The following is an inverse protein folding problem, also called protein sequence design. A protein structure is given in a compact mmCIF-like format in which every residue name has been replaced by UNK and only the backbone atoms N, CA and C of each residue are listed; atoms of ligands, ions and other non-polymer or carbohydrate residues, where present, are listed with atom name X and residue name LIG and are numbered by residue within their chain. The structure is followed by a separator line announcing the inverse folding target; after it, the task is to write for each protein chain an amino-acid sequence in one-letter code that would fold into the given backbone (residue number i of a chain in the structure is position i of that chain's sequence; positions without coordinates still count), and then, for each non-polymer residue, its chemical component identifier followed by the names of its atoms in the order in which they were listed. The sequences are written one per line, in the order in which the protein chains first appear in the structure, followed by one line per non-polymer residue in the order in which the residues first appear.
data_IF_043222172477
#
_entry.id   IF_043222172477
#
_cell.length_a   1.000
_cell.length_b   1.000
_cell.length_c   1.000
_cell.angle_alpha   90.00
_cell.angle_beta   90.00
_cell.angle_gamma   90.00
#
_symmetry.space_group_name_H-M   'P 1'
#
loop_
_entity.id
_entity.type
_entity.pdbx_description
1 polymer ?
#
# COMPACT_ATOMS: atom_id res chain seq x y z
N UNK A 1 -16.62 -11.77 18.37
CA UNK A 1 -15.55 -10.60 18.54
C UNK A 1 -16.07 -9.85 17.51
N UNK A 2 -15.72 -8.78 17.69
CA UNK A 2 -16.65 -7.65 17.04
C UNK A 2 -15.91 -7.02 15.77
N UNK A 3 -16.70 -7.06 14.71
CA UNK A 3 -15.98 -6.65 13.13
C UNK A 3 -15.18 -5.31 13.59
N UNK A 4 -15.45 -4.61 14.38
CA UNK A 4 -14.62 -3.22 14.94
C UNK A 4 -12.89 -3.65 14.55
N UNK A 5 -13.09 -5.04 15.66
CA UNK A 5 -11.46 -5.34 16.30
C UNK A 5 -10.36 -5.71 14.95
N UNK A 6 -11.14 -6.08 13.82
CA UNK A 6 -10.14 -6.73 12.15
C UNK A 6 -9.43 -5.49 11.59
N UNK A 7 -10.26 -3.87 11.52
CA UNK A 7 -9.27 -3.31 10.73
C UNK A 7 -8.20 -2.56 11.42
N UNK A 8 -8.61 -2.40 12.88
CA UNK A 8 -7.59 -2.14 14.33
C UNK A 8 -5.95 -2.75 13.98
N UNK A 9 -6.52 -4.24 14.19
CA UNK A 9 -5.67 -4.77 13.93
C UNK A 9 -4.73 -5.27 12.73
N UNK A 10 -5.43 -5.09 11.55
CA UNK A 10 -5.01 -4.67 10.31
C UNK A 10 -4.37 -3.30 10.32
N UNK A 11 -4.24 -2.25 11.07
CA UNK A 11 -3.84 -0.97 10.66
C UNK A 11 -2.32 -1.01 11.79
N UNK A 12 -2.61 -1.66 12.82
CA UNK A 12 -1.30 -2.26 13.38
C UNK A 12 -0.72 -2.79 12.77
N UNK A 13 -0.38 -3.97 12.10
CA UNK A 13 0.19 -4.80 11.15
C UNK A 13 0.35 -3.95 10.04
N UNK A 14 0.15 -3.12 9.37
CA UNK A 14 0.29 -2.20 8.46
C UNK A 14 1.22 -1.16 8.99
N UNK A 15 0.98 -0.47 10.05
CA UNK A 15 1.83 0.51 10.23
C UNK A 15 3.09 -0.15 11.05
N UNK A 16 3.29 -1.35 11.29
CA UNK A 16 4.41 -1.76 12.11
C UNK A 16 5.20 -2.35 10.46
N UNK A 17 4.78 -2.86 9.60
CA UNK A 17 5.35 -3.10 7.78
C UNK A 17 5.75 -1.33 7.56
N UNK A 18 5.06 -0.33 7.58
CA UNK A 18 5.72 0.80 7.59
C UNK A 18 6.79 1.12 8.10
N UNK A 19 6.99 1.31 9.63
CA UNK A 19 7.97 1.22 10.42
C UNK A 19 8.99 0.55 10.54
N UNK A 20 9.24 -0.89 10.00
CA UNK A 20 9.89 -1.58 9.20
C UNK A 20 10.62 -0.84 8.26
N UNK A 21 9.79 -0.86 7.26
CA UNK A 21 10.30 0.24 5.94
C UNK A 21 11.11 1.36 5.90
N UNK A 22 10.58 1.93 7.22
CA UNK A 22 11.39 3.54 7.55
C UNK A 22 12.15 3.26 8.01
N UNK A 23 12.59 1.98 8.82
CA UNK A 23 13.65 1.88 9.81
C UNK A 23 14.36 1.67 8.27
N UNK A 24 14.36 0.75 7.62
CA UNK A 24 15.38 0.39 6.43
C UNK A 24 15.74 1.59 5.83
N UNK A 25 14.74 2.16 5.84
CA UNK A 25 14.67 3.67 4.95
C UNK A 25 15.87 4.79 5.71
N UNK A 26 15.78 4.75 7.01
CA UNK A 26 16.54 5.61 8.05
C UNK A 26 17.77 4.68 8.06
N UNK A 27 18.10 3.48 8.23
CA UNK A 27 19.70 2.39 7.73
C UNK A 27 20.04 3.34 6.72
N UNK A 28 19.54 3.43 5.18
CA UNK A 28 20.12 4.16 4.85
C UNK A 28 20.53 4.99 4.39
N UNK A 29 19.73 6.07 4.93
CA UNK A 29 19.83 7.64 5.05
C UNK A 29 21.13 8.22 6.20
N UNK A 30 21.17 7.45 7.15
CA UNK A 30 22.67 7.10 8.49
C UNK A 30 23.60 6.73 7.79
N UNK A 31 23.72 6.05 6.47
CA UNK A 31 24.52 4.76 5.96
C UNK A 31 25.58 6.07 4.95
N UNK A 32 24.29 6.65 4.02
CA UNK A 32 24.72 7.57 3.28
C UNK A 32 25.47 9.09 3.49
N UNK A 33 24.79 9.43 4.81
CA UNK A 33 25.01 10.62 5.43
C UNK A 33 26.80 11.00 6.14
N UNK A 34 27.12 12.00 5.47
CA UNK A 34 28.73 12.14 6.02
C UNK A 34 28.74 13.01 7.54
N UNK A 35 28.77 11.88 8.88
CA UNK A 35 27.93 11.99 10.08
C UNK A 35 29.10 11.46 10.75
N UNK A 36 29.46 11.95 12.43
CA UNK A 36 30.03 10.87 13.47
C UNK A 36 29.15 10.04 14.28
N UNK A 37 27.90 9.85 13.85
CA UNK A 37 26.63 10.12 14.69
C UNK A 37 26.43 8.33 15.07
N UNK A 38 27.41 7.33 14.50
CA UNK A 38 27.32 5.98 14.24
C UNK A 38 25.84 5.00 14.26
N UNK A 39 25.48 4.17 14.70
CA UNK A 39 24.20 3.85 14.66
C UNK A 39 23.26 4.02 15.20
N UNK A 40 23.33 4.75 16.64
CA UNK A 40 22.31 5.56 17.19
C UNK A 40 21.79 6.76 16.27
N UNK A 41 22.62 6.92 15.59
CA UNK A 41 21.71 8.24 14.11
C UNK A 41 20.69 7.82 13.61
N UNK A 42 20.23 6.24 13.37
CA UNK A 42 18.92 5.55 12.68
C UNK A 42 17.97 5.59 13.07
N UNK A 43 18.03 5.84 14.65
CA UNK A 43 16.91 6.10 15.76
C UNK A 43 16.57 7.69 16.49
N UNK A 44 17.74 8.48 16.25
CA UNK A 44 18.10 9.69 17.21
C UNK A 44 18.17 10.72 15.63
N UNK A 45 18.48 10.31 14.59
CA UNK A 45 17.95 11.89 13.58
C UNK A 45 17.23 11.34 12.43
N UNK A 46 17.44 9.95 11.75
CA UNK A 46 16.79 9.30 11.01
C UNK A 46 15.57 9.06 11.27
N UNK A 47 15.17 9.04 12.50
CA UNK A 47 14.01 8.14 13.40
C UNK A 47 12.76 8.72 13.07
N UNK A 48 12.96 10.16 12.49
CA UNK A 48 11.40 10.69 12.12
C UNK A 48 11.03 9.63 10.89
N UNK A 49 11.92 9.13 10.09
CA UNK A 49 11.61 8.42 8.68
C UNK A 49 10.78 7.35 9.07
N UNK A 50 11.13 6.52 10.45
CA UNK A 50 10.70 5.96 10.83
C UNK A 50 8.99 5.23 11.25
N UNK A 51 8.91 6.67 11.83
CA UNK A 51 7.58 6.80 12.30
C UNK A 51 6.72 7.60 11.33
N UNK A 52 7.49 8.37 10.46
CA UNK A 52 6.48 8.74 8.97
C UNK A 52 5.92 7.57 7.89
N UNK A 53 6.97 6.50 8.16
CA UNK A 53 6.03 5.53 6.99
C UNK A 53 5.33 4.32 8.31
N UNK A 54 5.37 4.57 9.29
CA UNK A 54 4.64 3.99 10.27
C UNK A 54 2.94 4.68 10.51
N UNK A 55 3.21 5.55 10.09
CA UNK A 55 1.75 6.81 10.29
C UNK A 55 1.20 6.64 8.95
N UNK A 56 1.71 6.33 7.85
CA UNK A 56 1.25 6.35 6.47
C UNK A 56 0.83 5.06 6.21
N UNK A 57 1.28 3.58 7.25
CA UNK A 57 1.04 2.59 6.78
C UNK A 57 -0.06 2.08 7.93
N UNK A 58 -0.51 3.04 8.76
CA UNK A 58 -1.51 2.62 9.70
C UNK A 58 -2.73 3.16 9.36
N UNK A 59 -2.22 4.89 8.48
CA UNK A 59 -3.25 5.40 8.08
C UNK A 59 -3.82 4.77 6.89
N UNK A 60 -3.19 4.06 6.43
CA UNK A 60 -3.32 3.36 4.93
C UNK A 60 -4.94 2.53 5.50
N UNK A 61 -3.80 1.57 5.91
CA UNK A 61 -5.47 0.19 6.31
C UNK A 61 -6.43 0.48 7.40
N UNK A 62 -6.07 1.95 8.41
CA UNK A 62 -7.06 2.40 9.30
C UNK A 62 -8.36 2.74 8.29
N UNK A 63 -8.15 3.75 7.25
CA UNK A 63 -8.91 4.67 6.65
C UNK A 63 -9.70 3.26 5.71
N UNK A 64 -8.87 2.50 5.03
CA UNK A 64 -9.28 1.56 4.02
C UNK A 64 -10.53 0.68 5.09
N UNK A 65 -10.10 0.07 6.05
CA UNK A 65 -11.37 -0.83 6.75
C UNK A 65 -12.69 -0.06 7.67
N UNK A 66 -12.05 1.56 8.08
CA UNK A 66 -12.86 2.27 8.69
C UNK A 66 -14.03 2.26 7.24
N UNK A 67 -13.34 2.87 5.95
CA UNK A 67 -14.71 3.12 4.93
C UNK A 67 -15.20 1.88 4.40
N UNK A 68 -14.78 0.72 4.68
CA UNK A 68 -15.00 -0.33 4.04
C UNK A 68 -16.31 -0.60 5.08
N UNK A 69 -16.14 -0.28 6.43
CA UNK A 69 -17.16 -1.31 7.81
C UNK A 69 -18.28 0.29 7.61
N UNK A 70 -17.91 1.57 7.33
CA UNK A 70 -18.37 2.41 7.04
C UNK A 70 -19.76 2.22 5.60
N UNK A 71 -19.40 2.02 4.48
CA UNK A 71 -19.93 1.38 3.53
C UNK A 71 -20.67 0.21 3.64
N UNK A 72 -20.06 -0.89 4.26
CA UNK A 72 -20.81 -2.10 4.59
C UNK A 72 -20.64 -3.11 2.86
N UNK A 73 -19.31 -2.37 2.38
CA UNK A 73 -18.98 -2.54 0.93
C UNK A 73 -17.04 -2.47 1.43
N UNK A 74 -16.30 -3.59 0.50
CA UNK A 74 -15.27 -3.75 0.04
C UNK A 74 -14.94 -3.56 -1.01
N UNK A 75 -14.91 -2.92 -1.60
CA UNK A 75 -14.26 -2.20 -3.05
C UNK A 75 -13.33 -1.43 -3.04
N UNK A 76 -12.59 -1.35 -4.37
CA UNK A 76 -11.35 -0.40 -5.02
C UNK A 76 -11.45 1.03 -3.89
N UNK A 77 -13.04 1.67 -4.04
CA UNK A 77 -12.73 3.07 -3.86
C UNK A 77 -12.48 3.44 -2.08
N UNK A 78 -12.69 1.88 -1.65
CA UNK A 78 -11.84 2.54 -0.14
C UNK A 78 -10.71 2.50 -0.16
N UNK A 79 -9.81 1.89 -0.95
CA UNK A 79 -8.46 1.46 -1.18
C UNK A 79 -8.37 3.24 -1.92
N UNK A 80 -8.79 3.70 -2.72
CA UNK A 80 -8.67 4.59 -3.57
C UNK A 80 -8.93 6.29 -2.74
N UNK A 81 -9.91 6.51 -1.44
CA UNK A 81 -9.59 7.20 -0.31
C UNK A 81 -8.55 6.69 0.68
N UNK A 82 -8.17 5.69 0.98
CA UNK A 82 -7.02 5.37 2.08
C UNK A 82 -5.62 5.38 1.18
N UNK A 83 -5.45 5.42 -0.46
CA UNK A 83 -4.15 5.68 -1.02
C UNK A 83 -4.55 7.00 -0.95
N UNK A 84 -5.42 7.62 -0.96
CA UNK A 84 -4.95 9.29 -1.14
C UNK A 84 -4.80 10.05 0.38
N UNK A 85 -5.11 9.66 1.53
CA UNK A 85 -5.22 9.89 2.75
C UNK A 85 -3.66 9.46 3.01
N UNK A 86 -3.35 8.36 2.88
CA UNK A 86 -2.08 8.70 3.02
C UNK A 86 -0.92 8.70 2.07
N UNK A 87 -1.28 9.29 0.92
CA UNK A 87 -0.70 9.98 0.06
C UNK A 87 -0.60 11.60 0.47
N UNK A 88 -1.40 11.92 1.10
CA UNK A 88 -1.96 13.32 1.64
C UNK A 88 -0.70 13.59 3.01
N UNK A 89 0.16 12.66 3.61
CA UNK A 89 0.95 12.74 4.22
C UNK A 89 1.99 13.07 3.87
N UNK A 90 2.65 12.98 2.74
CA UNK A 90 4.03 13.06 2.34
C UNK A 90 3.79 14.46 2.00
N UNK A 91 2.50 15.58 1.74
CA UNK A 91 2.35 16.85 1.60
C UNK A 91 2.59 17.50 3.22
N UNK A 92 1.96 17.09 3.96
CA UNK A 92 2.01 17.63 5.43
C UNK A 92 3.59 17.70 6.01
N UNK A 93 4.38 16.56 5.22
CA UNK A 93 5.83 16.13 5.65
C UNK A 93 6.94 17.42 5.23
N UNK A 94 6.15 17.80 3.97
CA UNK A 94 7.27 18.45 2.76
C UNK A 94 6.05 20.44 3.26
N UNK A 95 5.13 20.25 4.22
CA UNK A 95 4.33 21.75 3.99
C UNK A 95 4.30 22.28 3.14
N UNK A 96 3.33 21.41 2.15
CA UNK A 96 2.97 21.62 0.37
C UNK A 96 1.68 21.13 0.74
N UNK A 97 0.64 22.38 0.62
CA UNK A 97 -0.51 21.56 -0.09
C UNK A 97 -1.00 21.18 -1.72
N UNK A 98 -0.20 21.96 -2.60
CA UNK A 98 -0.35 20.87 -3.74
C UNK A 98 1.16 20.01 -3.86
N UNK A 99 1.75 19.66 -3.72
CA UNK A 99 2.43 18.25 -3.18
C UNK A 99 1.48 17.49 -2.05
N UNK A 100 0.53 17.64 -1.45
CA UNK A 100 -0.20 17.00 -0.67
C UNK A 100 -1.59 16.63 -1.74
N UNK A 101 -2.36 17.64 -2.30
CA UNK A 101 -2.76 17.11 -3.18
C UNK A 101 -2.19 15.88 -4.92
N UNK A 102 -1.07 16.60 -5.20
CA UNK A 102 -0.58 15.52 -6.07
C UNK A 102 -0.50 14.15 -5.91
N UNK A 103 0.42 13.70 -4.33
CA UNK A 103 0.54 12.84 -3.79
C UNK A 103 -0.77 12.25 -3.43
N UNK A 104 -2.07 13.01 -3.33
CA UNK A 104 -3.04 11.89 -2.57
C UNK A 104 -3.54 11.69 -4.14
N UNK A 105 -4.04 12.30 -5.45
CA UNK A 105 -4.28 12.02 -6.57
C UNK A 105 -3.30 10.56 -6.97
N UNK A 106 -2.27 10.77 -7.21
CA UNK A 106 -1.25 9.62 -7.30
C UNK A 106 -1.20 8.32 -6.53
N UNK A 107 -1.71 8.54 -5.45
CA UNK A 107 -1.49 7.29 -4.89
C UNK A 107 -2.61 6.39 -4.84
N UNK A 108 -3.97 7.56 -4.38
CA UNK A 108 -5.33 7.44 -4.57
C UNK A 108 -5.93 6.54 -6.08
N UNK A 109 -5.11 7.20 -6.92
CA UNK A 109 -5.31 6.80 -8.32
C UNK A 109 -4.32 5.34 -8.37
N UNK A 110 -3.43 5.27 -8.04
CA UNK A 110 -2.53 4.38 -8.33
C UNK A 110 -3.27 2.58 -7.45
N UNK A 111 -3.34 2.94 -6.41
CA UNK A 111 -3.61 1.68 -5.87
C UNK A 111 -5.37 1.54 -5.93
N UNK A 112 -6.29 2.53 -6.31
CA UNK A 112 -7.24 2.22 -6.48
C UNK A 112 -7.70 1.84 -7.88
N UNK A 113 -6.90 2.10 -8.63
CA UNK A 113 -6.65 1.16 -9.78
C UNK A 113 -5.69 -0.43 -9.96
N UNK A 114 -4.82 -0.43 -8.90
CA UNK A 114 -3.86 -1.72 -8.55
C UNK A 114 -5.38 -2.38 -8.16
N UNK A 115 -5.94 -2.04 -7.21
CA UNK A 115 -7.50 -2.82 -6.47
C UNK A 115 -8.29 -3.37 -7.88
N UNK A 116 -8.68 -2.29 -8.26
CA UNK A 116 -9.46 -2.31 -9.62
C UNK A 116 -9.20 -3.63 -10.23
N UNK A 117 -7.87 -3.49 -11.14
CA UNK A 117 -7.59 -4.47 -11.50
C UNK A 117 -7.32 -6.47 -11.16
N UNK A 118 -7.78 -6.28 -10.03
CA UNK A 118 -7.13 -7.74 -8.97
C UNK A 118 -6.32 -7.60 -7.92
N UNK A 119 -5.35 -6.90 -8.22
CA UNK A 119 -4.33 -6.56 -7.52
C UNK A 119 -2.95 -7.91 -7.80
N UNK A 120 -2.64 -8.77 -6.81
CA UNK A 120 -0.99 -9.27 -7.32
C UNK A 120 -2.06 -10.46 -7.78
N UNK A 121 -3.07 -11.17 -8.03
CA UNK A 121 -3.60 -12.27 -8.30
C UNK A 121 -4.84 -11.77 -9.86
N UNK A 122 -4.95 -10.71 -10.21
CA UNK A 122 -5.16 -10.31 -11.37
C UNK A 122 -6.83 -10.22 -11.33
N UNK A 123 -7.47 -10.01 -12.24
CA UNK A 123 -8.98 -10.48 -11.86
C UNK A 123 -8.97 -12.33 -12.39
N UNK A 124 -7.80 -12.77 -12.64
CA UNK A 124 -7.63 -14.54 -12.66
C UNK A 124 -8.62 -15.46 -11.74
N UNK A 125 -8.45 -14.80 -10.59
CA UNK A 125 -9.35 -14.84 -9.08
C UNK A 125 -10.90 -14.30 -9.65
N UNK A 126 -11.51 -13.85 -10.46
CA UNK A 126 -12.37 -13.93 -10.86
C UNK A 126 -12.91 -14.56 -11.51
N UNK A 127 -12.51 -14.85 -12.30
CA UNK A 127 -12.61 -16.23 -13.33
C UNK A 127 -13.61 -17.32 -12.90
N UNK A 128 -14.50 -18.00 -13.44
CA UNK A 128 -15.22 -19.21 -13.40
C UNK A 128 -13.92 -20.25 -13.66
N UNK A 129 -14.15 -21.55 -12.85
CA UNK A 129 -13.49 -22.54 -12.79
C UNK A 129 -12.95 -23.35 -14.11
N UNK A 130 -13.92 -22.81 -15.24
CA UNK A 130 -13.83 -23.45 -16.47
C UNK A 130 -12.72 -22.31 -16.92
N UNK A 131 -12.90 -21.33 -16.93
CA UNK A 131 -12.15 -20.43 -18.03
C UNK A 131 -10.62 -19.82 -17.23
N UNK A 132 -10.50 -20.00 -15.36
CA UNK A 132 -8.97 -20.45 -15.13
C UNK A 132 -8.82 -21.87 -15.61
N UNK A 133 -9.03 -22.64 -16.23
CA UNK A 133 -8.38 -23.69 -16.55
C UNK A 133 -7.80 -23.77 -18.22
N UNK A 134 -8.79 -22.90 -19.00
CA UNK A 134 -8.45 -22.58 -20.05
C UNK A 134 -7.17 -21.73 -20.22
N UNK A 135 -7.19 -20.27 -18.91
CA UNK A 135 -6.31 -19.44 -19.03
C UNK A 135 -4.89 -20.61 -18.77
N UNK A 136 -5.10 -21.42 -17.53
CA UNK A 136 -3.71 -22.24 -17.45
C UNK A 136 -2.99 -22.99 -18.64
N UNK A 137 -4.21 -23.53 -19.10
CA UNK A 137 -3.92 -24.47 -20.34
C UNK A 137 -3.19 -23.51 -21.31
N UNK A 138 -3.43 -22.00 -21.35
CA UNK A 138 -2.98 -21.41 -22.68
C UNK A 138 -1.72 -21.18 -22.11
N UNK A 139 -1.33 -20.70 -20.74
CA UNK A 139 -0.10 -20.52 -20.39
C UNK A 139 0.99 -21.64 -20.42
N UNK A 140 0.60 -22.89 -20.41
CA UNK A 140 1.07 -24.26 -20.35
C UNK A 140 1.37 -25.00 -21.50
N UNK A 141 0.53 -24.96 -23.04
CA UNK A 141 0.34 -25.12 -24.07
C UNK A 141 0.86 -24.28 -24.73
N UNK A 142 2.14 -24.05 -25.55
CA UNK A 142 2.32 -23.16 -26.66
C UNK A 142 1.45 -23.04 -27.82
N UNK A 143 0.53 -22.04 -28.18
CA UNK A 143 -0.44 -22.60 -29.08
C UNK A 143 0.16 -23.40 -30.58
N UNK A 144 -1.01 -24.17 -30.93
CA UNK A 144 -0.34 -24.98 -32.37
C UNK A 144 -1.03 -24.03 -33.38
N UNK A 145 0.31 -23.50 -33.90
CA UNK A 145 -1.03 -23.00 -35.12
C UNK A 145 -1.86 -23.11 -35.98
N UNK A 146 -2.97 -22.01 -35.87
CA UNK A 146 -3.92 -22.18 -36.33
C UNK A 146 -3.73 -21.64 -37.80
N UNK A 147 -4.25 -23.60 -38.60
CA UNK A 147 -4.41 -23.76 -40.10
C UNK A 147 -5.84 -23.02 -40.75
N UNK A 148 -5.00 -21.78 -41.39
CA UNK A 148 -6.19 -21.17 -42.30
C UNK A 148 -5.95 -21.85 -43.55
#
# INVERSE_FOLDING_TARGET
MSHSDSWVTEAAKFSLIGGGLGLLTSALQNSLQTHNAGAIGVLSRTGSTIGYFAVMGGVFAGTRGLSADLRGKHDHWNTAAAGCLAGFIAGIRKRSIPAGIGACVFMGGALGTYEYLGGINGKIAELSPEEREKVKKSFLVPSEPSQN
#
